data_IF_710089864018
#
_entry.id   IF_710089864018
#
_cell.length_a   1.000
_cell.length_b   1.000
_cell.length_c   1.000
_cell.angle_alpha   90.00
_cell.angle_beta   90.00
_cell.angle_gamma   90.00
#
_symmetry.space_group_name_H-M   'P 1'
#
loop_
_entity.id
_entity.type
_entity.pdbx_description
1 polymer ?
#
# COMPACT_ATOMS: atom_id res chain seq x y z
N UNK A 1 16.33 -16.57 19.62
CA UNK A 1 14.36 -16.30 19.51
C UNK A 1 14.51 -14.84 19.67
N UNK A 2 13.16 -14.57 18.93
CA UNK A 2 12.95 -12.81 19.47
C UNK A 2 11.67 -13.12 20.58
N UNK A 3 12.16 -13.06 21.43
CA UNK A 3 11.19 -12.69 23.21
C UNK A 3 10.75 -11.23 23.40
N UNK A 4 9.19 -11.50 23.65
CA UNK A 4 8.45 -10.45 23.88
C UNK A 4 8.03 -10.95 25.32
N UNK A 5 8.26 -9.79 26.58
CA UNK A 5 7.73 -10.29 28.12
C UNK A 5 6.71 -9.01 27.84
N UNK A 6 5.67 -9.28 28.46
CA UNK A 6 4.52 -8.13 28.57
C UNK A 6 4.31 -8.11 30.36
N UNK A 7 4.62 -6.99 30.84
CA UNK A 7 4.80 -7.45 32.34
C UNK A 7 3.78 -6.01 33.59
N UNK A 8 2.98 -6.84 33.93
CA UNK A 8 1.94 -6.38 34.49
C UNK A 8 2.20 -6.59 35.68
N UNK A 9 2.79 -5.22 36.64
CA UNK A 9 3.90 -3.92 36.60
C UNK A 9 4.97 -4.00 37.09
N UNK A 10 5.55 -3.19 36.74
CA UNK A 10 7.39 -2.66 36.69
C UNK A 10 7.08 -2.10 38.04
N UNK A 11 6.05 -0.64 38.90
CA UNK A 11 5.86 -0.47 39.90
C UNK A 11 5.68 -1.99 40.76
N UNK A 12 4.98 -2.71 40.88
CA UNK A 12 4.80 -3.44 41.65
C UNK A 12 5.80 -4.96 41.96
N UNK A 13 6.31 -4.94 40.86
CA UNK A 13 7.80 -6.01 41.14
C UNK A 13 8.88 -4.97 41.57
N UNK A 14 8.60 -3.65 41.86
CA UNK A 14 9.85 -3.06 42.05
C UNK A 14 9.12 -2.77 43.66
N UNK A 15 7.99 -2.60 44.26
CA UNK A 15 7.43 -2.56 45.86
C UNK A 15 8.11 -4.07 45.93
N UNK A 16 7.65 -5.62 45.10
CA UNK A 16 8.05 -6.74 45.87
C UNK A 16 9.52 -6.56 46.26
N UNK A 17 10.37 -6.39 44.97
CA UNK A 17 11.77 -6.45 45.67
C UNK A 17 12.12 -5.26 46.63
N UNK A 18 11.55 -4.48 47.27
CA UNK A 18 12.15 -3.45 48.01
C UNK A 18 11.47 -4.47 49.62
N UNK A 19 10.37 -5.27 49.73
CA UNK A 19 10.27 -5.50 51.28
C UNK A 19 10.88 -7.22 51.27
N UNK A 20 11.66 -7.58 49.85
CA UNK A 20 12.64 -8.68 50.02
C UNK A 20 13.77 -8.37 50.20
N UNK A 21 13.98 -7.09 50.35
CA UNK A 21 15.71 -6.46 50.31
C UNK A 21 15.80 -6.17 52.05
N UNK A 22 17.19 -6.21 52.42
CA UNK A 22 17.91 -6.53 53.56
C UNK A 22 17.71 -5.09 53.96
N UNK A 23 17.31 -4.74 55.19
CA UNK A 23 17.19 -3.39 55.81
C UNK A 23 18.72 -3.00 56.22
N UNK A 24 19.14 -1.74 55.51
CA UNK A 24 20.67 -1.66 55.49
C UNK A 24 20.69 -0.19 56.06
N UNK A 25 19.72 0.09 56.29
CA UNK A 25 19.74 1.73 57.36
C UNK A 25 20.01 2.30 56.04
N UNK A 26 19.53 2.35 55.27
CA UNK A 26 20.09 3.73 54.24
C UNK A 26 18.66 3.81 53.51
N UNK A 27 17.79 4.58 53.78
CA UNK A 27 16.83 4.55 53.18
C UNK A 27 16.46 5.70 52.08
N UNK A 28 16.19 5.55 50.95
CA UNK A 28 15.98 6.52 50.07
C UNK A 28 14.42 7.76 49.97
N UNK A 29 14.35 8.39 49.23
CA UNK A 29 13.05 9.37 49.65
C UNK A 29 11.81 8.01 48.97
N UNK A 30 10.51 8.48 49.61
CA UNK A 30 9.27 7.11 49.15
C UNK A 30 9.63 6.20 50.30
N UNK A 31 10.53 5.79 51.08
CA UNK A 31 10.90 4.91 51.76
C UNK A 31 11.53 3.38 51.36
N UNK A 32 11.97 3.58 50.24
CA UNK A 32 12.52 2.68 49.35
C UNK A 32 13.96 2.26 49.77
N UNK A 33 14.45 1.14 50.24
CA UNK A 33 15.83 0.78 50.48
C UNK A 33 16.95 1.00 49.52
N UNK A 34 17.68 0.99 49.70
CA UNK A 34 18.81 1.96 48.67
C UNK A 34 19.10 0.79 47.51
N UNK A 35 19.30 -0.65 48.03
CA UNK A 35 19.47 -1.71 46.88
C UNK A 35 18.16 -2.30 46.45
N UNK A 36 16.46 -1.72 46.78
CA UNK A 36 16.02 -2.58 46.36
C UNK A 36 15.33 -2.56 44.31
N UNK A 37 15.73 -1.34 44.23
CA UNK A 37 15.87 -0.94 42.86
C UNK A 37 17.03 -1.75 41.92
N UNK A 38 18.06 -2.38 42.74
CA UNK A 38 19.20 -2.76 41.83
C UNK A 38 18.79 -4.27 40.91
N UNK A 39 17.74 -4.81 41.38
CA UNK A 39 17.43 -6.18 40.57
C UNK A 39 16.18 -5.80 39.31
N UNK A 40 14.90 -4.81 39.95
CA UNK A 40 13.98 -4.74 38.99
C UNK A 40 14.84 -3.39 37.53
N UNK A 41 15.95 -2.94 38.21
CA UNK A 41 16.75 -2.08 36.78
C UNK A 41 16.88 -3.26 35.97
N UNK A 42 18.18 -4.14 36.79
CA UNK A 42 18.40 -5.07 35.84
C UNK A 42 17.66 -6.01 34.55
N UNK A 43 16.42 -6.42 35.26
CA UNK A 43 15.45 -7.05 34.73
C UNK A 43 14.64 -6.18 33.47
N UNK A 44 14.66 -4.85 33.94
CA UNK A 44 13.72 -4.21 32.87
C UNK A 44 15.32 -3.83 31.89
N UNK A 45 16.01 -3.42 32.42
CA UNK A 45 17.64 -3.25 31.35
C UNK A 45 18.33 -4.38 30.56
N UNK A 46 17.52 -6.05 30.83
CA UNK A 46 18.06 -6.75 30.02
C UNK A 46 17.49 -6.99 28.61
N UNK A 47 16.35 -6.28 28.49
CA UNK A 47 15.34 -5.83 27.51
C UNK A 47 16.43 -5.06 26.13
N UNK A 48 17.17 -5.68 25.23
CA UNK A 48 18.08 -5.54 24.03
C UNK A 48 17.84 -6.07 23.05
N UNK A 49 18.40 -5.30 22.10
CA UNK A 49 18.64 -5.99 20.54
C UNK A 49 20.29 -6.63 20.56
N UNK A 50 20.31 -7.90 20.32
CA UNK A 50 21.59 -8.66 20.16
C UNK A 50 21.60 -8.59 18.44
N UNK A 51 22.85 -8.19 17.72
CA UNK A 51 23.76 -8.16 16.61
C UNK A 51 23.33 -9.83 16.12
N UNK A 52 23.52 -10.24 14.63
CA UNK A 52 23.45 -11.60 14.69
C UNK A 52 22.54 -12.70 15.94
N UNK A 53 22.07 -12.26 16.56
CA UNK A 53 20.78 -12.76 17.55
C UNK A 53 19.19 -12.19 17.36
N UNK A 54 18.31 -12.70 18.36
CA UNK A 54 17.38 -12.57 18.48
C UNK A 54 17.18 -10.85 19.54
N UNK A 55 16.39 -10.73 19.71
CA UNK A 55 15.50 -9.41 20.77
C UNK A 55 14.98 -9.96 21.87
N UNK A 56 15.14 -9.41 22.93
CA UNK A 56 14.28 -9.36 24.39
C UNK A 56 14.25 -7.49 24.10
N UNK A 57 12.64 -8.00 24.27
CA UNK A 57 11.57 -6.67 24.26
C UNK A 57 11.02 -6.90 25.38
N UNK A 58 10.82 -5.96 26.39
CA UNK A 58 9.98 -5.75 27.76
C UNK A 58 9.29 -4.72 27.34
N UNK A 59 7.72 -4.99 27.70
CA UNK A 59 6.90 -4.30 28.19
C UNK A 59 6.33 -3.89 29.78
N UNK A 60 6.45 -2.97 30.31
CA UNK A 60 6.18 -3.30 31.90
C UNK A 60 5.33 -2.14 31.90
N UNK A 61 3.85 -2.21 32.57
CA UNK A 61 3.50 -1.02 32.75
C UNK A 61 3.87 -0.56 33.86
N UNK A 62 4.05 0.80 34.18
CA UNK A 62 4.41 1.52 35.29
C UNK A 62 2.55 2.66 35.75
N UNK A 63 2.96 2.30 37.12
CA UNK A 63 1.72 3.21 38.15
C UNK A 63 2.10 4.87 38.18
N UNK A 64 1.47 5.68 38.09
CA UNK A 64 2.04 7.06 38.23
C UNK A 64 0.39 7.76 39.00
N UNK A 65 0.25 8.97 39.37
CA UNK A 65 -0.36 9.39 40.14
C UNK A 65 -1.12 8.54 40.87
N UNK A 66 -0.56 7.46 41.59
CA UNK A 66 -1.06 6.54 42.82
C UNK A 66 -1.44 7.24 44.05
N UNK A 67 -0.70 8.80 44.35
CA UNK A 67 -0.74 9.54 45.60
C UNK A 67 0.60 9.18 46.46
N UNK A 68 1.08 7.80 45.70
CA UNK A 68 2.54 7.43 46.93
C UNK A 68 3.98 8.03 46.06
N UNK A 69 4.15 8.41 47.21
CA UNK A 69 5.69 8.80 46.96
C UNK A 69 6.88 7.49 46.35
N UNK A 70 6.18 6.34 46.66
CA UNK A 70 7.53 5.51 46.37
C UNK A 70 6.98 4.97 44.40
N UNK A 71 5.79 5.03 44.05
CA UNK A 71 5.49 5.07 43.11
C UNK A 71 6.08 5.77 42.61
N UNK A 72 6.09 7.50 42.38
CA UNK A 72 6.53 8.37 41.66
C UNK A 72 8.41 8.57 41.57
N UNK A 73 8.93 7.84 42.89
CA UNK A 73 10.33 7.88 43.02
C UNK A 73 10.69 6.51 41.67
N UNK A 74 9.82 5.33 41.89
CA UNK A 74 10.05 4.29 40.98
C UNK A 74 9.90 4.89 39.74
N UNK A 75 9.04 5.57 39.32
CA UNK A 75 8.55 5.94 37.89
C UNK A 75 10.10 6.24 37.01
N UNK A 76 10.89 7.27 38.22
CA UNK A 76 11.70 8.47 37.37
C UNK A 76 13.01 7.40 37.38
N UNK A 77 12.34 6.80 38.39
CA UNK A 77 14.24 5.54 38.09
C UNK A 77 13.82 4.66 36.97
N UNK A 78 12.81 4.42 36.33
CA UNK A 78 12.51 3.46 35.49
C UNK A 78 12.53 4.23 33.84
N UNK A 79 11.95 5.47 33.44
CA UNK A 79 12.24 6.60 32.86
C UNK A 79 13.49 6.74 32.30
N UNK A 80 14.67 6.33 33.34
CA UNK A 80 16.22 6.95 32.70
C UNK A 80 16.48 5.71 31.94
N UNK A 81 15.85 4.41 32.40
CA UNK A 81 16.90 3.12 31.95
C UNK A 81 15.60 2.42 30.81
N UNK A 82 14.27 2.82 30.35
CA UNK A 82 13.66 2.48 29.47
C UNK A 82 14.34 3.57 27.96
N UNK A 83 13.71 3.07 27.10
CA UNK A 83 14.08 4.13 25.63
C UNK A 83 12.51 4.20 24.75
N UNK A 84 11.36 3.68 25.80
CA UNK A 84 10.27 3.99 25.11
C UNK A 84 9.27 4.34 26.57
N UNK A 85 8.58 5.51 26.13
CA UNK A 85 7.23 5.90 27.14
C UNK A 85 5.67 5.93 26.18
N UNK A 86 4.77 5.41 27.03
CA UNK A 86 3.37 5.45 26.28
C UNK A 86 2.53 5.66 27.08
N UNK A 87 2.18 7.17 27.23
CA UNK A 87 1.50 7.65 28.07
C UNK A 87 0.26 7.53 28.26
N UNK A 88 -0.41 7.39 29.12
CA UNK A 88 -2.04 7.39 29.11
C UNK A 88 -2.66 8.03 29.89
N UNK A 89 -3.79 8.93 29.42
CA UNK A 89 -4.58 10.20 30.35
C UNK A 89 -5.51 9.81 30.73
N UNK A 90 -5.62 10.09 32.00
CA UNK A 90 -6.73 9.30 33.36
C UNK A 90 -8.31 10.60 32.43
N UNK A 91 -8.02 11.72 31.89
CA UNK A 91 -9.20 12.74 31.39
C UNK A 91 -9.96 12.02 30.49
N UNK A 92 -8.59 11.09 29.46
CA UNK A 92 -9.54 10.66 28.26
C UNK A 92 -10.44 9.51 28.61
N UNK A 93 -9.86 8.38 29.13
CA UNK A 93 -10.31 7.24 29.97
C UNK A 93 -11.90 7.61 30.75
N UNK A 94 -11.65 9.19 31.42
CA UNK A 94 -13.11 9.10 31.86
C UNK A 94 -13.91 9.95 31.19
N UNK A 95 -13.67 10.13 29.99
CA UNK A 95 -14.49 10.51 28.64
C UNK A 95 -15.01 9.20 27.73
N UNK A 96 -14.44 8.51 28.10
CA UNK A 96 -14.76 6.86 27.50
C UNK A 96 -14.13 7.01 25.83
N UNK A 97 -12.84 7.91 25.74
CA UNK A 97 -11.93 7.99 24.73
C UNK A 97 -10.69 6.85 24.53
N UNK A 98 -10.98 5.69 23.97
CA UNK A 98 -9.96 4.59 23.92
C UNK A 98 -8.89 5.45 22.27
N UNK A 99 -8.37 4.64 22.21
CA UNK A 99 -6.83 4.41 23.60
C UNK A 99 -6.80 5.65 24.22
N UNK A 100 -6.50 5.98 25.15
CA UNK A 100 -7.01 7.35 25.86
C UNK A 100 -5.02 7.65 26.05
N UNK A 101 -4.88 8.15 25.04
CA UNK A 101 -3.29 8.28 25.10
C UNK A 101 -3.17 9.57 25.10
N UNK A 102 -2.13 10.24 25.57
CA UNK A 102 -1.18 11.64 25.37
C UNK A 102 -0.35 11.33 24.49
N UNK A 103 -0.47 11.70 23.46
CA UNK A 103 0.46 11.51 22.10
C UNK A 103 1.57 12.78 22.33
N UNK A 104 1.59 13.67 22.77
CA UNK A 104 2.85 14.58 23.48
C UNK A 104 3.61 14.51 24.31
N UNK A 105 2.99 13.58 25.01
CA UNK A 105 4.20 13.10 26.19
C UNK A 105 4.49 11.46 25.94
N UNK A 106 4.00 11.10 25.07
CA UNK A 106 4.61 9.60 24.65
C UNK A 106 5.68 9.99 23.55
N UNK A 107 7.11 8.61 23.54
CA UNK A 107 7.82 9.28 22.83
C UNK A 107 8.98 7.88 23.19
N UNK A 108 9.87 7.80 21.76
CA UNK A 108 11.12 6.42 21.76
C UNK A 108 11.62 7.38 21.54
N UNK A 109 13.32 6.99 22.53
CA UNK A 109 14.38 7.76 22.29
C UNK A 109 15.41 7.21 20.97
N UNK A 110 15.95 7.82 20.54
CA UNK A 110 16.65 7.58 18.88
C UNK A 110 15.59 6.65 17.82
N UNK A 111 14.16 7.30 17.85
CA UNK A 111 13.51 6.67 17.28
C UNK A 111 13.93 7.15 15.59
N UNK A 112 14.55 7.55 15.27
CA UNK A 112 15.61 7.91 13.87
C UNK A 112 16.34 6.70 13.72
N UNK A 113 15.84 5.84 14.33
CA UNK A 113 16.75 4.65 14.39
C UNK A 113 16.14 3.26 13.97
N UNK A 114 14.38 4.06 13.86
CA UNK A 114 13.22 3.19 13.43
C UNK A 114 12.59 3.33 11.89
N UNK A 115 12.88 4.80 11.21
CA UNK A 115 12.78 5.32 9.94
C UNK A 115 13.37 5.41 8.63
N UNK A 116 13.24 5.14 7.77
CA UNK A 116 14.15 4.51 6.41
C UNK A 116 13.03 4.69 4.82
N UNK A 117 13.70 4.66 3.25
CA UNK A 117 12.72 4.90 2.21
C UNK A 117 13.57 4.27 1.06
N UNK A 118 13.24 3.32 0.15
CA UNK A 118 13.33 3.13 -1.69
C UNK A 118 12.80 3.48 -2.45
N UNK A 119 13.57 3.92 -3.42
CA UNK A 119 12.50 4.13 -4.79
C UNK A 119 12.96 3.33 -6.15
N UNK A 120 12.38 3.36 -7.32
CA UNK A 120 13.20 3.54 -8.83
C UNK A 120 12.67 4.46 -9.89
N UNK A 121 12.93 5.13 -10.11
CA UNK A 121 12.87 5.99 -11.36
C UNK A 121 13.48 5.34 -12.39
N UNK A 122 12.22 5.35 -13.50
CA UNK A 122 12.59 4.70 -15.38
C UNK A 122 11.89 5.35 -16.14
N UNK A 123 11.98 4.88 -17.03
CA UNK A 123 11.87 5.34 -18.40
C UNK A 123 11.84 4.12 -19.57
N UNK A 124 10.92 3.93 -20.37
CA UNK A 124 10.65 2.74 -21.55
C UNK A 124 10.90 3.57 -23.18
N UNK A 125 11.99 3.70 -23.62
CA UNK A 125 12.38 4.21 -24.54
C UNK A 125 11.54 3.47 -26.12
N UNK A 126 10.71 2.46 -25.97
CA UNK A 126 10.02 1.98 -26.88
C UNK A 126 8.92 2.58 -26.93
N UNK A 127 7.98 3.02 -25.60
CA UNK A 127 6.72 3.68 -25.67
C UNK A 127 7.10 5.35 -24.88
N UNK A 128 7.95 5.85 -24.76
CA UNK A 128 7.87 7.16 -24.13
C UNK A 128 7.68 7.11 -22.87
N UNK A 129 7.27 5.74 -22.42
CA UNK A 129 6.68 6.44 -20.81
C UNK A 129 7.83 6.34 -19.87
N UNK A 130 7.44 7.26 -18.78
CA UNK A 130 8.22 7.44 -17.56
C UNK A 130 7.79 7.28 -16.29
N UNK A 131 8.18 7.07 -15.60
CA UNK A 131 7.67 6.64 -14.08
C UNK A 131 8.59 6.73 -12.73
N UNK A 132 8.12 6.32 -11.74
CA UNK A 132 8.73 6.50 -10.45
C UNK A 132 7.82 5.37 -9.37
N UNK A 133 8.26 4.39 -8.93
CA UNK A 133 7.56 3.33 -8.50
C UNK A 133 9.32 3.81 -6.82
N UNK A 134 7.83 3.83 -5.30
CA UNK A 134 8.58 4.02 -4.35
C UNK A 134 7.65 3.22 -2.95
N UNK A 135 8.50 3.10 -2.19
CA UNK A 135 7.82 2.44 -0.68
C UNK A 135 8.67 3.16 0.23
N UNK A 136 8.21 3.30 1.61
CA UNK A 136 8.36 3.66 2.94
C UNK A 136 7.43 3.27 3.97
N UNK A 137 8.26 4.03 5.19
CA UNK A 137 6.87 3.92 6.38
C UNK A 137 6.46 5.24 6.57
N UNK A 138 6.33 6.24 6.22
CA UNK A 138 5.91 7.48 5.86
C UNK A 138 4.46 7.31 5.49
N UNK A 139 3.26 7.71 5.59
CA UNK A 139 2.65 7.49 5.20
C UNK A 139 1.69 8.57 4.10
N UNK A 140 1.34 7.97 2.95
CA UNK A 140 0.78 8.91 1.63
C UNK A 140 2.21 9.19 0.86
N UNK A 141 3.02 8.35 0.89
CA UNK A 141 4.58 8.87 0.05
C UNK A 141 4.63 9.42 -1.03
N UNK A 142 3.64 8.60 -1.98
CA UNK A 142 2.60 9.07 -3.65
C UNK A 142 2.11 10.68 -3.75
N UNK A 143 2.68 11.77 -2.57
CA UNK A 143 2.22 13.14 -2.60
C UNK A 143 3.83 13.59 -2.42
N UNK A 144 4.88 12.89 -1.98
CA UNK A 144 6.35 13.23 -1.97
C UNK A 144 6.97 13.35 -3.01
N UNK A 145 7.38 11.81 -3.04
CA UNK A 145 8.66 11.21 -3.74
C UNK A 145 8.26 11.01 -5.23
N UNK A 146 7.22 10.65 -5.98
CA UNK A 146 7.72 10.53 -7.20
C UNK A 146 6.69 11.41 -8.10
N UNK A 147 7.57 11.85 -8.94
CA UNK A 147 7.53 12.93 -9.60
C UNK A 147 7.88 12.80 -11.52
N UNK A 148 6.99 13.12 -12.20
CA UNK A 148 6.59 12.59 -13.76
C UNK A 148 6.29 13.68 -14.64
N UNK A 149 6.95 13.43 -16.05
CA UNK A 149 6.69 14.55 -16.97
C UNK A 149 6.55 13.96 -18.42
N UNK A 150 5.16 13.40 -18.73
CA UNK A 150 5.30 13.13 -19.89
C UNK A 150 6.13 13.58 -21.22
N UNK A 151 6.81 12.39 -21.26
CA UNK A 151 7.83 12.65 -23.21
C UNK A 151 9.34 13.53 -21.93
N UNK A 152 9.08 13.90 -20.73
CA UNK A 152 10.70 14.59 -20.39
C UNK A 152 10.85 13.73 -19.76
N UNK A 153 10.90 12.73 -18.87
CA UNK A 153 11.34 11.98 -17.60
C UNK A 153 10.81 12.06 -16.44
N UNK A 154 11.10 11.82 -15.46
CA UNK A 154 10.93 10.41 -14.10
C UNK A 154 12.03 11.41 -12.59
N UNK A 155 11.54 11.86 -11.59
CA UNK A 155 11.97 12.52 -10.47
C UNK A 155 11.86 11.59 -8.98
N UNK A 156 12.87 10.82 -8.25
CA UNK A 156 12.07 10.77 -7.31
C UNK A 156 13.18 11.92 -6.10
N UNK A 157 12.63 12.57 -5.38
CA UNK A 157 13.01 13.28 -4.03
C UNK A 157 12.71 12.62 -2.80
N UNK A 158 13.87 12.08 -2.24
CA UNK A 158 13.59 11.73 -0.98
C UNK A 158 14.54 11.66 0.06
N UNK A 159 14.71 11.59 1.28
CA UNK A 159 15.71 11.65 2.45
C UNK A 159 15.63 13.15 2.57
N UNK A 160 14.82 13.78 3.82
CA UNK A 160 14.09 15.17 4.50
C UNK A 160 13.65 15.78 2.77
N UNK A 161 12.75 15.07 2.30
CA UNK A 161 12.12 15.28 1.46
C UNK A 161 12.47 17.11 0.96
N UNK A 162 12.78 17.56 -0.37
CA UNK A 162 12.28 18.33 -0.91
C UNK A 162 11.69 18.31 -2.49
N UNK A 163 9.96 18.92 -2.32
CA UNK A 163 9.35 18.90 -3.10
C UNK A 163 9.40 19.17 -4.37
N UNK A 164 9.67 20.67 -4.40
CA UNK A 164 10.15 21.12 -5.30
C UNK A 164 11.25 20.81 -6.08
N UNK A 165 11.92 19.94 -6.01
CA UNK A 165 13.04 19.46 -6.58
C UNK A 165 12.17 18.26 -7.57
N UNK A 166 11.22 18.15 -7.64
CA UNK A 166 10.24 17.06 -8.60
C UNK A 166 10.12 18.02 -10.05
N UNK A 167 9.59 19.34 -9.98
CA UNK A 167 9.36 20.36 -10.57
C UNK A 167 10.39 21.23 -11.45
N UNK A 168 11.12 21.44 -10.30
CA UNK A 168 12.51 22.28 -10.97
C UNK A 168 13.41 21.57 -11.64
N UNK A 169 13.39 20.70 -11.27
CA UNK A 169 14.28 19.33 -12.38
C UNK A 169 13.70 18.90 -13.98
N UNK A 170 12.72 18.56 -13.45
CA UNK A 170 11.34 18.49 -14.77
C UNK A 170 11.81 19.31 -15.62
N UNK A 171 11.54 20.71 -15.32
CA UNK A 171 11.68 21.84 -16.13
C UNK A 171 12.69 22.17 -16.92
N UNK A 172 14.26 22.11 -15.82
CA UNK A 172 15.30 22.26 -16.65
C UNK A 172 15.63 20.93 -17.60
N UNK A 173 14.93 20.11 -17.30
CA UNK A 173 15.72 18.79 -18.45
C UNK A 173 14.82 19.03 -19.37
N UNK A 174 13.40 19.49 -19.60
CA UNK A 174 12.48 19.65 -20.55
C UNK A 174 12.79 21.13 -21.67
N UNK A 175 13.83 21.76 -20.99
CA UNK A 175 14.53 22.84 -21.38
C UNK A 175 15.45 22.80 -22.11
N UNK A 176 16.10 21.34 -22.39
CA UNK A 176 16.94 20.52 -22.95
C UNK A 176 18.30 20.63 -21.80
N UNK A 177 18.16 20.61 -20.62
CA UNK A 177 19.38 20.66 -19.68
C UNK A 177 19.45 19.03 -19.46
N UNK A 178 20.80 18.83 -19.09
CA UNK A 178 21.74 17.24 -19.07
C UNK A 178 21.09 17.45 -17.58
N UNK A 179 20.78 16.07 -17.41
CA UNK A 179 20.28 15.54 -16.05
C UNK A 179 21.54 16.04 -14.76
N UNK A 180 22.70 15.39 -15.36
CA UNK A 180 23.72 16.37 -14.46
C UNK A 180 23.74 17.50 -13.54
N UNK A 181 23.89 18.41 -15.11
CA UNK A 181 23.78 19.84 -14.84
C UNK A 181 22.82 20.86 -13.61
N UNK A 182 21.63 19.84 -14.18
CA UNK A 182 19.94 20.22 -13.81
C UNK A 182 20.35 19.67 -12.12
N UNK A 183 20.78 18.73 -11.90
CA UNK A 183 21.07 18.10 -10.19
C UNK A 183 22.29 18.94 -9.73
N UNK A 184 23.20 19.04 -10.43
CA UNK A 184 24.26 20.16 -9.61
C UNK A 184 23.86 21.82 -9.15
N UNK A 185 22.73 22.77 -10.30
CA UNK A 185 22.58 23.45 -10.07
C UNK A 185 21.30 23.38 -8.66
N UNK A 186 20.50 22.71 -9.15
CA UNK A 186 19.79 22.40 -7.96
C UNK A 186 20.20 22.05 -6.94
N UNK A 187 21.40 21.30 -6.53
CA UNK A 187 22.07 21.16 -5.25
C UNK A 187 22.54 22.44 -4.38
N UNK A 188 22.89 23.35 -5.50
CA UNK A 188 24.31 24.17 -5.48
C UNK A 188 23.15 25.29 -4.59
N UNK A 189 21.78 25.15 -4.62
CA UNK A 189 20.68 26.54 -4.11
C UNK A 189 20.38 25.70 -2.91
N UNK A 190 20.69 24.19 -2.07
CA UNK A 190 20.04 23.76 -1.29
C UNK A 190 21.14 23.10 -0.25
N UNK A 191 21.06 24.32 0.64
CA UNK A 191 22.42 24.75 1.92
C UNK A 191 21.88 22.82 3.30
N UNK A 192 20.96 22.12 2.34
CA UNK A 192 20.82 20.83 3.31
C UNK A 192 20.80 19.91 2.09
N UNK A 193 21.11 20.06 1.54
CA UNK A 193 21.81 19.22 0.35
C UNK A 193 22.07 17.77 0.77
N UNK A 194 22.91 18.25 1.74
CA UNK A 194 23.84 17.00 2.80
C UNK A 194 22.95 15.86 3.58
N UNK A 195 21.71 16.24 3.32
CA UNK A 195 20.56 15.48 4.35
C UNK A 195 19.54 15.00 3.29
N UNK A 196 19.56 15.19 1.57
CA UNK A 196 18.40 15.22 0.42
C UNK A 196 19.41 13.61 -0.14
N UNK A 197 18.37 12.55 -0.33
CA UNK A 197 18.41 11.80 -1.99
C UNK A 197 17.50 12.15 -2.90
N UNK A 198 18.00 12.45 -4.21
CA UNK A 198 17.94 12.55 -5.60
C UNK A 198 18.32 11.92 -6.54
N UNK A 199 16.89 10.98 -7.43
CA UNK A 199 17.47 10.57 -8.27
C UNK A 199 16.71 11.49 -9.70
N UNK A 200 17.48 11.63 -10.44
CA UNK A 200 16.77 12.22 -11.76
C UNK A 200 16.87 11.04 -13.27
N UNK A 201 15.94 10.75 -13.80
CA UNK A 201 16.32 10.35 -15.52
C UNK A 201 15.42 10.94 -16.65
N UNK A 202 16.10 11.32 -17.56
CA UNK A 202 15.35 11.82 -18.75
C UNK A 202 14.83 10.78 -19.67
N UNK A 203 13.98 11.23 -20.89
CA UNK A 203 13.01 10.13 -21.21
C UNK A 203 14.40 9.82 -22.19
N UNK A 204 15.41 10.27 -22.76
CA UNK A 204 16.51 9.17 -23.50
C UNK A 204 17.38 8.26 -22.75
N UNK A 205 17.34 8.46 -21.22
CA UNK A 205 18.01 7.51 -20.37
C UNK A 205 19.06 8.16 -19.90
N UNK A 206 19.47 9.13 -19.86
CA UNK A 206 20.67 10.06 -19.19
C UNK A 206 19.74 10.37 -17.63
N UNK A 207 21.11 9.87 -16.87
CA UNK A 207 20.12 10.11 -15.38
C UNK A 207 21.54 10.99 -14.43
N UNK A 208 21.14 11.32 -13.34
CA UNK A 208 21.95 11.51 -12.37
C UNK A 208 21.53 11.57 -11.15
N UNK A 209 22.11 11.29 -10.03
CA UNK A 209 21.73 11.11 -8.69
C UNK A 209 22.36 11.34 -7.28
N UNK A 210 21.82 12.02 -6.10
CA UNK A 210 22.57 12.51 -5.38
C UNK A 210 22.42 12.02 -4.17
N UNK A 211 22.91 11.62 -3.11
CA UNK A 211 23.17 11.05 -2.07
C UNK A 211 23.84 11.47 -0.98
N UNK A 212 23.07 12.30 -0.34
CA UNK A 212 24.04 13.22 0.95
C UNK A 212 24.61 12.87 1.97
N UNK A 213 25.63 12.90 2.79
CA UNK A 213 26.53 12.25 3.53
C UNK A 213 25.62 12.16 4.99
N UNK A 214 24.51 12.51 5.23
CA UNK A 214 24.13 12.47 6.55
C UNK A 214 22.83 11.40 6.02
N UNK A 215 23.05 10.13 5.27
CA UNK A 215 21.72 9.07 5.02
C UNK A 215 21.97 8.22 5.85
N UNK A 216 21.14 7.53 6.47
CA UNK A 216 21.06 6.27 7.16
C UNK A 216 21.74 5.13 7.05
N UNK A 217 21.43 3.93 8.06
CA UNK A 217 23.36 2.91 8.09
C UNK A 217 23.95 2.23 6.67
N UNK A 218 22.39 1.53 5.62
CA UNK A 218 22.69 1.63 4.43
C UNK A 218 22.17 2.40 3.74
N UNK A 219 22.69 3.32 2.57
CA UNK A 219 22.14 4.24 1.85
C UNK A 219 23.28 4.38 0.53
N UNK A 220 22.65 4.51 -0.18
CA UNK A 220 23.41 4.24 -2.03
C UNK A 220 22.03 4.32 -2.80
N UNK A 221 22.77 3.96 -4.08
CA UNK A 221 22.34 4.71 -5.30
C UNK A 221 22.83 3.15 -6.81
N UNK A 222 21.95 3.09 -7.18
CA UNK A 222 21.97 2.25 -8.77
C UNK A 222 21.64 2.84 -9.83
N UNK A 223 22.08 2.79 -10.89
CA UNK A 223 21.73 3.30 -12.31
C UNK A 223 22.02 2.04 -13.70
N UNK A 224 20.94 2.66 -14.54
CA UNK A 224 21.51 1.14 -15.54
C UNK A 224 20.66 2.31 -16.80
N UNK A 225 20.77 1.71 -17.80
CA UNK A 225 20.41 2.36 -19.33
C UNK A 225 18.98 2.98 -19.28
N UNK A 226 17.82 2.67 -18.28
CA UNK A 226 16.99 3.15 -18.77
C UNK A 226 15.90 3.25 -17.49
N UNK A 227 16.94 3.01 -16.14
CA UNK A 227 16.54 3.63 -14.68
C UNK A 227 17.53 3.99 -13.63
N UNK A 228 17.24 4.68 -12.61
CA UNK A 228 17.59 4.76 -11.53
C UNK A 228 17.20 4.35 -10.20
N UNK A 229 18.19 3.71 -9.63
CA UNK A 229 17.46 3.15 -8.21
C UNK A 229 17.48 3.27 -7.16
N UNK A 230 17.22 3.91 -5.72
CA UNK A 230 18.09 4.36 -4.52
C UNK A 230 17.28 4.65 -3.61
N UNK A 231 18.17 4.37 -2.61
CA UNK A 231 17.44 4.23 -0.96
C UNK A 231 18.29 4.07 0.23
N UNK A 232 17.98 5.21 1.21
CA UNK A 232 18.00 5.18 2.37
C UNK A 232 17.61 4.21 3.75
N UNK A 233 18.64 3.69 4.56
CA UNK A 233 18.46 2.85 5.23
C UNK A 233 17.48 1.45 4.74
N UNK A 234 18.42 0.82 4.01
CA UNK A 234 18.16 0.08 3.24
C UNK A 234 18.54 -1.76 4.07
N UNK A 235 18.37 -2.58 4.22
CA UNK A 235 19.09 -3.86 4.83
C UNK A 235 20.34 -4.34 4.20
N UNK A 236 21.07 -3.91 3.21
CA UNK A 236 22.01 -3.54 2.61
C UNK A 236 21.70 -3.67 1.04
N UNK A 237 23.00 -3.54 0.34
CA UNK A 237 23.12 -3.39 -1.40
C UNK A 237 22.08 -4.10 -2.11
N UNK A 238 22.20 -5.29 -1.38
CA UNK A 238 21.25 -6.38 -2.05
C UNK A 238 20.02 -6.24 -2.60
N UNK A 239 19.43 -4.89 -1.77
CA UNK A 239 18.08 -4.27 -2.04
C UNK A 239 17.76 -3.75 -3.51
N UNK A 240 18.83 -2.79 -3.42
CA UNK A 240 19.26 -2.37 -4.85
C UNK A 240 19.53 -3.00 -6.11
N UNK A 241 20.04 -4.52 -5.80
CA UNK A 241 20.53 -5.30 -6.67
C UNK A 241 19.12 -6.14 -7.23
N UNK A 242 18.29 -6.14 -6.06
CA UNK A 242 17.06 -7.10 -6.92
C UNK A 242 16.48 -5.96 -7.16
N UNK A 243 16.06 -4.65 -7.36
CA UNK A 243 15.36 -3.97 -7.83
C UNK A 243 16.50 -3.93 -8.96
N UNK A 244 17.41 -3.32 -9.44
CA UNK A 244 17.77 -3.32 -10.61
C UNK A 244 18.09 -4.99 -11.32
N UNK A 245 18.30 -6.05 -11.21
CA UNK A 245 17.89 -7.29 -12.10
C UNK A 245 16.56 -7.65 -12.19
N UNK A 246 15.29 -7.23 -11.42
CA UNK A 246 14.24 -7.53 -11.86
C UNK A 246 13.90 -6.13 -12.46
N UNK A 247 13.91 -5.41 -12.81
CA UNK A 247 13.36 -4.11 -13.66
C UNK A 247 14.50 -4.65 -14.91
N UNK A 248 15.70 -4.44 -14.76
CA UNK A 248 16.70 -5.49 -16.43
C UNK A 248 15.55 -6.31 -17.11
N UNK A 249 14.99 -7.59 -15.97
CA UNK A 249 14.57 -9.14 -16.52
C UNK A 249 13.09 -8.48 -17.57
N UNK A 250 11.91 -7.41 -17.48
CA UNK A 250 11.30 -6.76 -17.51
C UNK A 250 11.71 -6.13 -18.77
N UNK A 251 12.91 -5.54 -19.68
CA UNK A 251 12.70 -4.72 -20.48
C UNK A 251 12.64 -5.32 -22.17
N UNK A 252 12.29 -6.58 -22.13
CA UNK A 252 11.41 -7.39 -23.08
C UNK A 252 10.65 -7.99 -22.70
N UNK A 253 9.64 -7.91 -21.93
CA UNK A 253 8.61 -8.46 -21.44
C UNK A 253 6.87 -8.34 -22.23
N UNK A 254 7.56 -7.27 -22.88
CA UNK A 254 5.90 -6.20 -23.56
C UNK A 254 5.58 -5.95 -22.69
N UNK A 255 5.43 -5.70 -20.82
CA UNK A 255 5.04 -4.93 -19.99
C UNK A 255 5.36 -3.49 -19.94
N UNK A 256 3.76 -2.57 -19.80
CA UNK A 256 3.33 -1.37 -19.45
C UNK A 256 4.92 -1.04 -18.00
N UNK A 257 5.53 0.05 -18.85
CA UNK A 257 6.40 0.50 -17.43
C UNK A 257 5.78 0.49 -16.24
N UNK A 258 4.35 0.79 -15.54
CA UNK A 258 3.93 0.86 -14.37
C UNK A 258 4.13 -0.74 -13.68
N UNK A 259 3.57 -1.56 -14.73
CA UNK A 259 3.89 -2.93 -14.27
C UNK A 259 5.16 -3.49 -13.92
N UNK A 260 6.45 -3.24 -14.79
CA UNK A 260 7.44 -3.36 -14.31
C UNK A 260 8.54 -2.28 -12.98
N UNK A 261 7.82 -1.39 -12.80
CA UNK A 261 8.37 -0.55 -11.88
C UNK A 261 7.75 -1.06 -10.79
N UNK A 262 6.50 -1.52 -10.31
CA UNK A 262 5.92 -2.69 -9.59
C UNK A 262 6.63 -4.16 -9.25
N UNK A 263 6.94 -4.48 -10.13
CA UNK A 263 7.48 -5.35 -10.20
C UNK A 263 9.05 -5.06 -9.24
N UNK A 264 9.77 -4.43 -9.46
CA UNK A 264 11.22 -4.30 -9.21
C UNK A 264 11.31 -3.65 -8.17
N UNK A 265 10.27 -2.92 -7.35
CA UNK A 265 9.72 -2.78 -6.14
C UNK A 265 9.32 -3.49 -4.98
N UNK A 266 8.54 -4.90 -6.00
CA UNK A 266 8.36 -6.13 -4.73
C UNK A 266 9.76 -6.80 -5.07
N UNK A 267 10.31 -6.85 -6.04
CA UNK A 267 11.55 -7.73 -5.71
C UNK A 267 13.11 -7.02 -4.46
N UNK A 268 12.71 -5.55 -4.50
CA UNK A 268 13.41 -4.79 -3.45
C UNK A 268 12.77 -5.41 -1.96
N UNK A 269 11.47 -5.18 -2.28
CA UNK A 269 10.76 -5.70 -0.78
C UNK A 269 11.13 -7.41 -0.28
N UNK A 270 11.46 -7.75 -1.30
CA UNK A 270 12.09 -9.14 -0.93
C UNK A 270 13.12 -9.96 -0.54
N UNK A 271 14.13 -9.09 -0.99
CA UNK A 271 15.04 -8.86 -0.36
C UNK A 271 15.87 -8.20 0.40
N UNK A 272 14.32 -7.86 1.30
CA UNK A 272 14.66 -7.46 2.96
C UNK A 272 14.22 -6.11 2.74
N UNK A 273 14.56 -5.46 1.64
CA UNK A 273 13.84 -4.30 1.39
C UNK A 273 14.12 -3.45 2.48
N UNK A 274 13.96 -2.92 3.13
CA UNK A 274 13.88 -1.77 4.27
C UNK A 274 14.19 -2.16 5.50
N UNK A 275 15.59 -2.11 6.14
CA UNK A 275 16.04 -2.55 7.15
C UNK A 275 15.19 -2.65 8.60
N UNK A 276 14.40 -1.72 8.59
CA UNK A 276 13.44 -1.31 9.64
C UNK A 276 12.16 -2.60 10.05
N UNK A 277 11.96 -3.30 10.94
CA UNK A 277 11.04 -3.83 11.41
C UNK A 277 9.90 -3.25 11.75
N UNK A 278 8.54 -3.65 11.26
CA UNK A 278 7.16 -2.67 11.34
C UNK A 278 6.39 -2.62 10.72
N UNK A 279 4.61 -2.51 10.87
CA UNK A 279 4.00 -2.91 10.01
C UNK A 279 3.38 -1.85 9.33
N UNK A 280 3.43 -0.77 9.35
CA UNK A 280 3.01 0.53 8.75
C UNK A 280 3.63 0.90 7.52
N UNK A 281 3.59 0.71 6.56
CA UNK A 281 4.09 1.09 5.26
C UNK A 281 3.48 1.77 4.39
N UNK A 282 4.33 2.71 3.42
CA UNK A 282 3.29 3.30 2.31
C UNK A 282 3.68 3.30 0.68
N UNK A 283 3.46 3.09 -0.51
CA UNK A 283 3.87 2.51 -1.54
C UNK A 283 3.22 3.38 -2.91
N UNK A 284 3.85 4.10 -3.54
CA UNK A 284 3.24 4.14 -4.57
C UNK A 284 4.03 4.20 -6.05
N UNK A 285 3.04 3.99 -7.31
CA UNK A 285 3.58 4.14 -8.64
C UNK A 285 2.91 5.84 -9.39
N UNK A 286 3.69 6.15 -10.00
CA UNK A 286 3.56 7.30 -10.95
C UNK A 286 3.93 7.46 -12.36
N UNK A 287 3.26 6.90 -13.51
CA UNK A 287 3.97 6.92 -14.76
C UNK A 287 2.78 7.98 -15.54
N UNK A 288 3.62 8.59 -16.75
CA UNK A 288 3.33 9.39 -18.17
C UNK A 288 3.39 8.29 -19.04
N UNK A 289 2.52 8.99 -20.21
CA UNK A 289 2.73 8.38 -21.68
C UNK A 289 2.15 9.83 -22.09
N UNK A 290 3.49 9.72 -23.15
CA UNK A 290 3.31 10.84 -24.09
C UNK A 290 2.72 10.72 -25.00
N UNK A 291 2.26 9.22 -25.55
CA UNK A 291 1.51 8.87 -26.90
C UNK A 291 -0.37 9.41 -26.94
N UNK A 292 -0.15 10.18 -28.14
CA UNK A 292 -1.48 10.44 -28.21
C UNK A 292 -2.74 9.35 -28.03
N UNK A 293 -3.71 9.71 -27.22
CA UNK A 293 -5.28 8.70 -26.66
C UNK A 293 -4.87 7.90 -25.66
N UNK A 294 -3.15 7.88 -25.13
CA UNK A 294 -2.95 6.45 -23.91
C UNK A 294 -3.68 7.16 -22.74
N UNK A 295 -3.45 8.52 -22.63
CA UNK A 295 -3.68 9.34 -21.28
C UNK A 295 -5.45 9.80 -21.32
N UNK A 296 -5.97 9.77 -20.39
CA UNK A 296 -7.23 10.41 -20.28
C UNK A 296 -7.39 11.92 -19.98
N UNK A 297 -6.08 12.34 -19.33
CA UNK A 297 -6.25 13.29 -18.55
C UNK A 297 -4.73 14.10 -19.48
N UNK A 298 -4.75 15.72 -19.48
CA UNK A 298 -4.06 16.15 -20.44
C UNK A 298 -2.60 16.45 -20.19
N UNK A 299 -2.24 15.65 -18.72
CA UNK A 299 -0.82 15.71 -17.84
C UNK A 299 -0.06 14.54 -18.67
N UNK A 300 -0.81 13.92 -19.27
CA UNK A 300 -0.11 12.47 -19.81
C UNK A 300 0.03 11.61 -18.52
N UNK A 301 -0.72 11.53 -17.40
CA UNK A 301 -0.65 10.62 -16.80
C UNK A 301 -1.11 9.83 -16.73
N UNK A 302 -0.62 8.36 -17.11
CA UNK A 302 -1.79 7.22 -17.20
C UNK A 302 -2.13 6.20 -16.13
N UNK A 303 -0.84 6.29 -15.32
CA UNK A 303 -1.27 5.18 -13.56
C UNK A 303 -0.59 6.39 -12.61
N UNK A 304 -1.44 6.52 -11.65
CA UNK A 304 -1.36 6.59 -10.65
C UNK A 304 -1.93 6.02 -9.40
N UNK A 305 -1.02 5.15 -8.46
CA UNK A 305 -1.67 4.01 -7.89
C UNK A 305 -0.96 4.64 -6.22
N UNK A 306 -1.56 5.01 -5.44
CA UNK A 306 -1.03 5.26 -3.81
C UNK A 306 -1.57 5.03 -3.03
N UNK A 307 -1.67 3.35 -2.35
CA UNK A 307 -1.20 2.92 -0.92
C UNK A 307 -0.52 4.03 0.05
N UNK A 308 -1.29 4.96 0.28
CA UNK A 308 -1.63 5.97 1.42
C UNK A 308 -0.61 5.07 2.71
N UNK A 309 -1.18 4.36 3.45
CA UNK A 309 -1.05 3.81 4.88
C UNK A 309 -1.23 1.74 4.67
N UNK A 310 -0.55 0.64 4.95
CA UNK A 310 -0.64 -0.38 4.76
C UNK A 310 0.28 -1.36 5.10
N UNK A 311 -0.27 -2.72 5.46
CA UNK A 311 0.85 -3.41 6.14
C UNK A 311 1.87 -4.42 5.50
N UNK A 312 1.21 -3.70 3.90
CA UNK A 312 1.29 -4.91 2.94
C UNK A 312 1.56 -3.96 1.35
N UNK A 313 1.85 -2.51 1.53
CA UNK A 313 1.56 -1.24 0.88
C UNK A 313 2.03 -2.04 -0.83
N UNK A 314 3.26 -2.33 -1.09
CA UNK A 314 3.60 -2.99 -2.03
C UNK A 314 2.56 -4.14 -2.68
N UNK A 315 2.25 -5.07 -1.87
CA UNK A 315 1.39 -6.11 -2.65
C UNK A 315 0.17 -5.32 -2.54
N UNK A 316 0.05 -4.26 -1.63
CA UNK A 316 -1.75 -3.50 -2.20
C UNK A 316 -1.42 -3.15 -3.42
N UNK A 317 -0.60 -2.31 -3.62
CA UNK A 317 -0.11 -1.65 -5.16
C UNK A 317 -0.42 -2.65 -6.27
N UNK A 318 0.32 -3.98 -6.00
CA UNK A 318 0.12 -4.56 -7.13
C UNK A 318 -1.04 -5.09 -7.36
N UNK A 319 -2.15 -5.18 -6.42
CA UNK A 319 -3.73 -5.34 -6.16
C UNK A 319 -4.22 -4.44 -7.43
N UNK A 320 -4.04 -3.68 -6.84
CA UNK A 320 -4.97 -2.13 -6.87
C UNK A 320 -4.49 -2.22 -8.86
N UNK A 321 -2.83 -2.32 -9.08
CA UNK A 321 -2.79 -2.26 -10.26
C UNK A 321 -3.32 -3.79 -11.19
N UNK A 322 -3.56 -4.46 -10.58
CA UNK A 322 -4.08 -5.44 -11.28
C UNK A 322 -5.44 -5.58 -11.73
N UNK A 323 -5.97 -5.14 -10.85
CA UNK A 323 -7.43 -4.56 -10.88
C UNK A 323 -7.50 -3.74 -11.65
N UNK A 324 -7.22 -2.56 -12.06
CA UNK A 324 -7.18 -1.57 -12.62
C UNK A 324 -6.63 -2.18 -14.30
N UNK A 325 -5.55 -2.42 -14.05
CA UNK A 325 -5.07 -2.89 -15.59
C UNK A 325 -5.81 -4.59 -16.13
N UNK A 326 -6.63 -4.49 -15.23
CA UNK A 326 -7.50 -6.59 -15.46
C UNK A 326 -6.93 -7.34 -15.90
N UNK A 327 -5.50 -7.02 -15.47
CA UNK A 327 -4.67 -7.97 -15.63
C UNK A 327 -5.45 -9.58 -15.51
N UNK A 328 -4.80 -10.76 -16.80
CA UNK A 328 -5.49 -12.19 -16.67
C UNK A 328 -5.23 -12.39 -15.84
N UNK A 329 -6.27 -13.60 -15.04
CA UNK A 329 -6.08 -14.27 -13.97
C UNK A 329 -5.49 -13.56 -12.58
N UNK A 330 -5.92 -12.51 -12.45
CA UNK A 330 -6.13 -11.73 -10.98
C UNK A 330 -7.10 -11.71 -10.50
N UNK A 331 -8.68 -11.70 -11.26
CA UNK A 331 -9.95 -11.75 -11.23
C UNK A 331 -10.16 -12.82 -11.33
N UNK A 332 -11.01 -13.28 -10.49
CA UNK A 332 -12.23 -14.20 -11.34
C UNK A 332 -13.32 -13.69 -12.20
N UNK A 333 -13.04 -13.65 -13.44
CA UNK A 333 -14.32 -13.01 -14.19
C UNK A 333 -15.81 -14.05 -13.70
N UNK A 334 -16.18 -12.88 -13.09
CA UNK A 334 -18.00 -13.00 -12.60
C UNK A 334 -18.84 -11.99 -13.24
N UNK A 335 -20.09 -12.14 -12.97
CA UNK A 335 -21.37 -11.02 -13.43
C UNK A 335 -21.28 -10.50 -15.23
N UNK A 336 -21.58 -11.36 -15.99
CA UNK A 336 -21.70 -11.03 -17.57
C UNK A 336 -22.57 -9.81 -17.64
N UNK A 337 -22.61 -8.92 -18.50
CA UNK A 337 -23.33 -8.32 -19.19
C UNK A 337 -23.12 -8.29 -20.59
N UNK A 338 -24.02 -7.79 -21.56
CA UNK A 338 -24.25 -8.32 -22.70
C UNK A 338 -25.27 -8.33 -23.29
N UNK A 339 -24.80 -8.71 -24.62
CA UNK A 339 -26.02 -8.54 -25.82
C UNK A 339 -26.97 -9.58 -25.79
N UNK A 340 -26.31 -10.68 -25.47
CA UNK A 340 -27.10 -12.46 -24.83
C UNK A 340 -28.24 -12.14 -23.70
N UNK A 341 -27.23 -11.48 -22.56
CA UNK A 341 -27.80 -11.43 -21.50
C UNK A 341 -28.90 -10.50 -21.04
N UNK A 342 -29.20 -9.16 -22.27
CA UNK A 342 -29.96 -8.67 -22.45
C UNK A 342 -31.31 -8.93 -23.21
N UNK A 343 -30.79 -9.64 -24.27
CA UNK A 343 -32.22 -10.63 -25.08
C UNK A 343 -32.80 -11.76 -24.07
N UNK A 344 -31.89 -12.43 -23.27
CA UNK A 344 -32.73 -13.48 -21.92
C UNK A 344 -33.79 -12.49 -21.42
N UNK A 345 -32.79 -11.14 -20.99
CA UNK A 345 -33.87 -10.15 -19.85
C UNK A 345 -35.35 -10.11 -20.32
N UNK A 346 -35.06 -9.51 -21.89
CA UNK A 346 -36.52 -8.93 -22.35
C UNK A 346 -37.02 -10.59 -22.70
N UNK A 347 -36.74 -11.61 -22.96
CA UNK A 347 -37.52 -12.64 -23.50
C UNK A 347 -38.42 -13.40 -22.00
N UNK A 348 -37.68 -13.18 -20.67
CA UNK A 348 -38.17 -13.74 -19.91
C UNK A 348 -39.26 -12.50 -19.32
N UNK A 349 -39.11 -11.04 -19.64
CA UNK A 349 -39.91 -10.44 -19.45
C UNK A 349 -41.23 -10.54 -20.24
N UNK A 350 -41.16 -10.27 -21.31
CA UNK A 350 -42.13 -10.67 -22.23
C UNK A 350 -42.93 -12.09 -21.43
N UNK A 351 -42.55 -13.24 -21.42
CA UNK A 351 -42.95 -14.22 -20.51
C UNK A 351 -43.85 -13.66 -18.77
N UNK A 352 -43.26 -12.67 -18.40
CA UNK A 352 -43.77 -12.56 -17.46
C UNK A 352 -43.36 -13.12 -15.68
N UNK A 353 -41.63 -13.42 -16.16
CA UNK A 353 -40.65 -13.90 -15.10
C UNK A 353 -39.66 -13.15 -14.28
N UNK A 354 -39.74 -12.21 -15.13
CA UNK A 354 -39.14 -10.75 -15.20
C UNK A 354 -39.64 -9.77 -15.29
N UNK A 355 -39.18 -8.30 -14.23
CA UNK A 355 -40.04 -6.98 -14.74
C UNK A 355 -39.03 -6.08 -15.35
N UNK A 356 -38.59 -5.68 -16.29
CA UNK A 356 -37.73 -4.81 -16.91
C UNK A 356 -38.36 -3.80 -17.13
N UNK A 357 -38.01 -2.40 -17.35
CA UNK A 357 -38.29 -1.13 -17.48
C UNK A 357 -39.41 -0.96 -19.01
N UNK A 358 -40.05 -0.17 -18.93
CA UNK A 358 -41.12 -0.10 -20.11
C UNK A 358 -39.94 0.45 -21.32
N UNK A 359 -39.01 0.83 -21.02
CA UNK A 359 -38.34 1.75 -22.23
C UNK A 359 -36.94 0.44 -22.54
N UNK A 360 -37.22 -0.77 -23.32
CA UNK A 360 -36.13 -1.37 -24.02
C UNK A 360 -35.11 -1.11 -24.93
N UNK A 361 -35.19 -0.02 -25.22
CA UNK A 361 -34.31 0.94 -26.10
C UNK A 361 -33.30 1.08 -25.60
N UNK A 362 -33.11 2.00 -24.78
CA UNK A 362 -32.00 2.80 -23.94
C UNK A 362 -30.91 1.60 -23.72
N UNK A 363 -29.84 1.94 -23.93
CA UNK A 363 -28.77 1.07 -22.78
C UNK A 363 -28.66 0.82 -21.33
N UNK A 364 -29.49 0.47 -21.04
CA UNK A 364 -30.12 0.38 -19.78
C UNK A 364 -28.85 -1.46 -19.39
N UNK A 365 -28.45 -1.52 -18.54
CA UNK A 365 -27.06 -2.23 -18.08
C UNK A 365 -28.27 -3.50 -17.38
N UNK A 366 -28.41 -4.33 -18.59
CA UNK A 366 -29.07 -5.90 -18.22
C UNK A 366 -27.82 -6.76 -17.74
N UNK A 367 -27.98 -7.02 -16.44
CA UNK A 367 -26.79 -8.02 -15.57
C UNK A 367 -27.84 -9.46 -15.85
N UNK A 368 -26.32 -10.43 -16.24
CA UNK A 368 -26.61 -11.85 -15.33
C UNK A 368 -26.61 -12.34 -14.10
N UNK A 369 -27.38 -11.19 -12.95
CA UNK A 369 -27.73 -11.39 -11.85
C UNK A 369 -28.58 -12.99 -11.32
N UNK A 370 -28.81 -11.94 -9.82
CA UNK A 370 -29.57 -12.96 -9.20
C UNK A 370 -31.20 -12.86 -9.43
N UNK A 371 -31.27 -12.37 -9.86
CA UNK A 371 -32.80 -12.30 -10.39
C UNK A 371 -33.28 -12.32 -11.81
N UNK A 372 -32.18 -12.42 -12.62
CA UNK A 372 -31.81 -13.25 -13.75
C UNK A 372 -32.21 -14.83 -13.74
N UNK A 373 -31.12 -14.86 -12.38
CA UNK A 373 -30.79 -16.60 -12.37
C UNK A 373 -32.00 -17.19 -11.62
N UNK A 374 -33.13 -16.52 -10.29
CA UNK A 374 -34.54 -17.07 -10.33
C UNK A 374 -35.52 -16.60 -11.24
N UNK A 375 -35.18 -15.92 -12.29
CA UNK A 375 -36.20 -15.77 -13.66
C UNK A 375 -36.23 -17.08 -13.99
N UNK A 376 -34.70 -17.10 -14.41
CA UNK A 376 -33.99 -18.55 -15.28
C UNK A 376 -35.05 -19.88 -14.45
N UNK A 377 -34.91 -20.06 -13.34
CA UNK A 377 -35.19 -20.88 -12.29
C UNK A 377 -36.91 -21.24 -12.27
N UNK A 378 -37.45 -19.87 -12.28
CA UNK A 378 -38.76 -20.36 -11.96
C UNK A 378 -39.37 -20.72 -13.68
N UNK A 379 -38.86 -20.28 -14.51
CA UNK A 379 -39.32 -20.55 -15.65
C UNK A 379 -39.21 -22.04 -16.07
N UNK A 380 -37.81 -22.16 -15.77
CA UNK A 380 -37.28 -23.82 -16.05
C UNK A 380 -38.34 -24.86 -15.24
N UNK A 381 -38.70 -24.54 -13.84
CA UNK A 381 -39.29 -24.82 -13.34
C UNK A 381 -40.81 -25.33 -13.78
N UNK A 382 -41.44 -23.95 -14.45
CA UNK A 382 -42.81 -24.13 -15.27
C UNK A 382 -43.04 -24.92 -16.59
N UNK A 383 -41.78 -25.57 -16.40
CA UNK A 383 -41.42 -26.41 -17.56
C UNK A 383 -40.91 -27.86 -17.66
N UNK A 384 -40.69 -28.12 -16.03
CA UNK A 384 -40.82 -29.11 -15.94
C UNK A 384 -39.12 -29.77 -15.99
N UNK A 385 -38.20 -28.54 -16.46
CA UNK A 385 -37.21 -29.08 -16.27
C UNK A 385 -36.21 -29.13 -15.22
N UNK A 386 -35.08 -29.42 -15.07
CA UNK A 386 -34.38 -29.78 -14.30
C UNK A 386 -34.01 -28.13 -13.55
N UNK A 387 -34.08 -28.13 -12.02
CA UNK A 387 -33.80 -27.08 -11.00
C UNK A 387 -32.34 -27.13 -10.10
N UNK A 388 -32.19 -25.99 -9.44
CA UNK A 388 -30.94 -26.34 -8.41
C UNK A 388 -31.99 -27.40 -7.28
N UNK A 389 -30.59 -28.55 -6.62
CA UNK A 389 -29.93 -28.28 -7.09
C UNK A 389 -29.74 -29.70 -7.72
N UNK A 390 -30.52 -30.16 -8.36
CA UNK A 390 -30.45 -30.91 -9.83
C UNK A 390 -29.39 -30.49 -10.85
N UNK A 391 -29.68 -29.38 -10.58
CA UNK A 391 -28.45 -28.41 -11.73
C UNK A 391 -28.25 -27.38 -11.22
N UNK A 392 -27.00 -26.53 -12.12
CA UNK A 392 -26.68 -25.66 -11.61
C UNK A 392 -27.70 -24.37 -11.82
N UNK A 393 -27.92 -23.10 -10.52
CA UNK A 393 -29.19 -22.36 -10.50
C UNK A 393 -28.50 -21.40 -11.76
N UNK A 394 -29.75 -20.87 -12.41
CA UNK A 394 -29.66 -19.87 -13.39
C UNK A 394 -28.80 -20.30 -14.39
N UNK A 395 -29.11 -22.05 -15.13
CA UNK A 395 -28.62 -22.38 -15.93
C UNK A 395 -29.23 -22.13 -17.46
N UNK A 396 -28.57 -21.18 -18.63
CA UNK A 396 -29.45 -21.05 -19.09
C UNK A 396 -28.64 -22.21 -20.72
N UNK A 397 -29.13 -23.19 -20.90
CA UNK A 397 -28.71 -24.17 -22.12
C UNK A 397 -29.95 -24.30 -23.09
N UNK A 398 -29.26 -24.90 -24.15
CA UNK A 398 -29.84 -25.05 -25.36
C UNK A 398 -31.37 -25.32 -24.88
N UNK A 399 -31.86 -26.62 -24.03
CA UNK A 399 -33.41 -26.89 -23.99
C UNK A 399 -34.22 -25.85 -23.42
N UNK A 400 -33.07 -24.84 -22.56
CA UNK A 400 -33.97 -23.71 -21.72
C UNK A 400 -34.04 -22.49 -22.89
N UNK A 401 -33.45 -21.98 -23.55
CA UNK A 401 -33.61 -21.67 -25.21
C UNK A 401 -34.61 -22.12 -25.92
N UNK A 402 -34.96 -23.09 -26.10
CA UNK A 402 -35.86 -23.81 -27.39
C UNK A 402 -37.24 -23.53 -26.59
N UNK A 403 -37.41 -24.16 -25.61
CA UNK A 403 -38.75 -23.52 -24.36
C UNK A 403 -38.76 -22.22 -24.27
N UNK A 404 -38.14 -21.30 -24.27
CA UNK A 404 -38.18 -19.86 -24.33
C UNK A 404 -39.03 -19.53 -25.80
N UNK A 405 -38.71 -19.96 -26.62
CA UNK A 405 -39.18 -19.46 -27.54
C UNK A 405 -39.95 -19.95 -28.27
N UNK A 406 -40.57 -21.30 -27.86
CA UNK A 406 -41.58 -22.17 -27.87
C UNK A 406 -43.16 -21.14 -27.65
N UNK A 407 -42.71 -21.41 -25.97
CA UNK A 407 -43.46 -20.24 -24.97
C UNK A 407 -43.62 -18.75 -25.97
N UNK A 408 -42.62 -18.10 -26.21
CA UNK A 408 -42.70 -16.88 -26.98
C UNK A 408 -43.81 -16.63 -28.41
N UNK A 409 -43.80 -18.14 -28.87
CA UNK A 409 -44.77 -18.47 -30.61
C UNK A 409 -45.83 -18.77 -29.71
N UNK A 410 -46.34 -19.27 -28.93
CA UNK A 410 -47.21 -19.43 -28.50
C UNK A 410 -48.30 -18.10 -27.96
N UNK A 411 -47.53 -16.83 -27.70
CA UNK A 411 -48.08 -16.01 -27.05
C UNK A 411 -48.61 -15.00 -28.02
N UNK A 412 -48.04 -15.11 -29.56
CA UNK A 412 -48.22 -14.16 -30.78
C UNK A 412 -47.68 -13.07 -30.86
N UNK A 413 -46.57 -12.99 -29.56
CA UNK A 413 -45.78 -11.70 -29.70
C UNK A 413 -44.27 -11.75 -30.67
N UNK A 414 -44.38 -13.24 -31.33
CA UNK A 414 -42.92 -13.38 -31.62
C UNK A 414 -42.52 -12.69 -32.55
N UNK A 415 -43.09 -12.48 -33.48
CA UNK A 415 -42.32 -11.04 -34.22
C UNK A 415 -41.57 -9.96 -34.05
N UNK A 416 -42.76 -9.42 -32.96
CA UNK A 416 -42.32 -8.21 -32.13
C UNK A 416 -40.86 -8.09 -31.35
N UNK A 417 -40.80 -9.31 -30.20
CA UNK A 417 -39.97 -9.60 -29.64
C UNK A 417 -38.15 -9.91 -30.53
N UNK A 418 -38.61 -10.76 -31.48
CA UNK A 418 -37.36 -10.94 -32.06
C UNK A 418 -37.31 -9.77 -32.95
N UNK A 419 -37.37 -9.10 -33.28
CA UNK A 419 -37.28 -7.98 -34.21
C UNK A 419 -36.10 -6.83 -32.61
N UNK A 420 -36.77 -6.61 -31.65
CA UNK A 420 -36.22 -5.98 -30.70
C UNK A 420 -35.22 -6.88 -30.34
N UNK A 421 -35.10 -7.98 -30.31
CA UNK A 421 -33.64 -8.85 -29.77
C UNK A 421 -32.36 -8.58 -30.68
N UNK A 422 -33.17 -8.24 -32.32
CA UNK A 422 -32.38 -8.37 -33.68
C UNK A 422 -31.32 -6.84 -33.60
N UNK A 423 -32.06 -5.75 -33.10
CA UNK A 423 -31.20 -4.53 -32.69
C UNK A 423 -30.64 -4.64 -31.72
N UNK A 424 -30.82 -5.20 -30.21
CA UNK A 424 -29.87 -5.24 -29.37
C UNK A 424 -28.80 -5.90 -29.83
N UNK A 425 -28.57 -6.99 -30.71
CA UNK A 425 -27.18 -8.04 -31.25
C UNK A 425 -26.60 -6.50 -31.98
N UNK A 426 -26.96 -5.49 -31.93
CA UNK A 426 -26.14 -4.69 -33.23
C UNK A 426 -25.01 -4.64 -33.07
N UNK A 427 -23.65 -4.58 -33.76
CA UNK A 427 -22.35 -4.20 -33.49
C UNK A 427 -22.03 -2.59 -33.38
N UNK A 428 -21.55 -2.18 -32.46
CA UNK A 428 -21.04 -0.88 -32.57
C UNK A 428 -19.70 -0.48 -32.59
N UNK A 429 -18.69 -0.19 -32.86
CA UNK A 429 -17.79 0.48 -32.20
C UNK A 429 -17.42 2.34 -32.42
#
# INVERSE_FOLDING_TARGET
ENVVVLLDSIARLARASNNESPSNGKLLSGGLEATALQFPKQFFGSARNIEDGGSLTILGTALIETGSKMDEVIFEEFKGTGNMELVLERRLADRRIFPALDINRSGTRKEELLFETFSIAGVDPSTGESGVAVTTRRPCVGNGVPWVKAGVGAVATQASTRVAYGEELLNMINDGMDPLNALEIALARDTLSHRRQVALISIDGRSAQHTGSSTNPWTGHRSGSNYVAQGNGLVGPEVLAAVSASFESTIHSGRHLSDRLIEALYAGQLAGGDQRKGRIQSAAVKVADPRPGFSRRPDGITTFISVCEGSKPVVELRRIYDNVSETLGYRQLQRFDGADVRQLGIILNALGFLSLPEDLSAEVGIFYDHDMIQAVEQFRASRGLAVFPRSPAGLVDEETVQHLWSVIEETGRSEEIRNLVKDIARVRR
#
